data_IF_746601955186
#
_entry.id   IF_746601955186
#
_cell.length_a   1.000
_cell.length_b   1.000
_cell.length_c   1.000
_cell.angle_alpha   90.00
_cell.angle_beta   90.00
_cell.angle_gamma   90.00
#
_symmetry.space_group_name_H-M   'P 1'
#
loop_
_entity.id
_entity.type
_entity.pdbx_description
1 polymer ?
#
# COMPACT_ATOMS: atom_id res chain seq x y z
N UNK A 1 0.83 2.69 4.83
CA UNK A 1 0.78 1.34 3.81
C UNK A 1 -0.31 0.48 3.86
N UNK A 2 -0.82 0.10 5.01
CA UNK A 2 -2.03 -0.93 5.80
C UNK A 2 -3.05 -0.82 4.69
N UNK A 3 -3.70 0.68 4.82
CA UNK A 3 -4.66 1.26 3.76
C UNK A 3 -4.84 1.49 2.71
N UNK A 4 -3.89 1.63 1.56
CA UNK A 4 -3.62 1.92 0.46
C UNK A 4 -3.20 0.60 -0.75
N UNK A 5 -2.51 -0.35 0.18
CA UNK A 5 -1.83 -2.00 -0.69
C UNK A 5 -2.73 -3.21 0.16
N UNK A 6 -2.71 -4.20 -0.09
CA UNK A 6 -2.85 -5.39 0.27
C UNK A 6 -1.02 -5.78 0.71
N UNK A 7 -0.87 -6.07 2.12
CA UNK A 7 0.27 -6.30 2.53
C UNK A 7 0.34 -7.85 2.57
N UNK A 8 1.53 -8.46 1.81
CA UNK A 8 1.82 -10.15 1.75
C UNK A 8 3.45 -10.40 2.47
N UNK A 9 3.26 -11.06 3.27
CA UNK A 9 4.41 -11.16 4.14
C UNK A 9 5.12 -12.58 3.32
N UNK A 10 6.00 -12.58 2.17
CA UNK A 10 6.57 -13.91 1.65
C UNK A 10 7.78 -14.00 1.73
N UNK A 11 7.87 -15.36 2.89
CA UNK A 11 9.65 -15.82 3.41
C UNK A 11 10.04 -16.82 2.30
N UNK A 12 11.29 -16.78 2.04
CA UNK A 12 12.18 -17.56 1.94
C UNK A 12 12.32 -19.03 2.33
N UNK A 13 11.90 -18.80 3.93
CA UNK A 13 12.17 -19.77 4.96
C UNK A 13 10.82 -20.56 4.83
N UNK A 14 11.18 -22.03 5.21
CA UNK A 14 9.65 -23.11 5.75
C UNK A 14 9.07 -22.32 7.04
N UNK A 15 7.90 -22.04 6.76
CA UNK A 15 7.18 -22.12 7.76
C UNK A 15 6.85 -22.32 9.29
N UNK A 16 7.50 -23.68 9.17
CA UNK A 16 7.82 -23.96 10.89
C UNK A 16 8.90 -22.97 11.45
N UNK A 17 9.98 -22.18 10.67
CA UNK A 17 10.81 -22.13 11.00
C UNK A 17 10.11 -20.53 11.29
N UNK A 18 10.05 -19.94 9.88
CA UNK A 18 9.20 -18.43 9.36
C UNK A 18 7.93 -18.08 10.28
N UNK A 19 7.02 -18.52 10.71
CA UNK A 19 5.70 -18.58 11.38
C UNK A 19 6.05 -17.79 12.37
N UNK A 20 6.58 -18.36 13.74
CA UNK A 20 6.78 -17.54 15.01
C UNK A 20 7.72 -16.22 14.93
N UNK A 21 8.15 -16.40 14.17
CA UNK A 21 9.22 -14.84 13.74
C UNK A 21 8.12 -13.84 13.00
N UNK A 22 7.08 -14.17 12.43
CA UNK A 22 6.02 -12.90 11.85
C UNK A 22 5.33 -12.75 12.29
N UNK A 23 4.99 -13.78 13.88
CA UNK A 23 4.40 -13.51 14.80
C UNK A 23 4.20 -12.96 15.13
N UNK A 24 5.61 -12.64 16.24
CA UNK A 24 6.24 -12.13 16.87
C UNK A 24 6.31 -10.74 15.95
N UNK A 25 6.44 -10.30 14.86
CA UNK A 25 7.07 -9.11 14.15
C UNK A 25 5.71 -8.26 13.76
N UNK A 26 4.37 -9.17 13.66
CA UNK A 26 3.28 -9.01 13.42
C UNK A 26 1.94 -9.19 14.56
N UNK A 27 2.16 -8.80 15.79
CA UNK A 27 1.36 -9.31 16.61
C UNK A 27 -0.17 -9.39 16.89
N UNK A 28 -0.52 -8.43 15.12
CA UNK A 28 -1.74 -7.19 15.05
C UNK A 28 -2.28 -8.25 13.74
N UNK A 29 -1.60 -9.10 13.25
CA UNK A 29 -2.25 -9.24 11.79
C UNK A 29 -2.37 -8.37 11.14
N UNK A 30 -1.26 -7.48 10.98
CA UNK A 30 -1.63 -6.52 9.62
C UNK A 30 -1.38 -6.72 8.24
N UNK A 31 -0.65 -7.85 8.09
CA UNK A 31 -0.65 -8.49 7.21
C UNK A 31 -1.39 -9.39 6.96
N UNK A 32 -2.30 -9.62 5.56
CA UNK A 32 -3.70 -10.24 5.39
C UNK A 32 -3.21 -12.00 4.94
N UNK A 33 -1.74 -11.68 4.26
CA UNK A 33 -1.57 -13.27 3.98
C UNK A 33 0.29 -13.72 4.44
N UNK A 34 0.24 -14.63 4.96
CA UNK A 34 1.78 -15.00 5.02
C UNK A 34 1.67 -16.35 4.39
N UNK A 35 2.94 -16.20 3.43
CA UNK A 35 3.30 -17.41 2.33
C UNK A 35 5.12 -17.41 2.90
N UNK A 36 5.35 -18.85 2.34
CA UNK A 36 6.38 -19.47 2.90
C UNK A 36 7.37 -20.12 1.90
N UNK A 37 8.34 -20.93 1.88
CA UNK A 37 9.22 -21.60 0.97
C UNK A 37 8.29 -22.69 0.34
N UNK A 38 7.10 -23.35 0.85
CA UNK A 38 6.67 -24.46 0.36
C UNK A 38 5.66 -23.63 -1.11
N UNK A 39 5.48 -22.07 -0.59
CA UNK A 39 4.37 -21.61 -1.89
C UNK A 39 5.77 -20.92 -3.26
N UNK A 40 6.95 -21.08 -3.18
CA UNK A 40 7.49 -20.70 -4.12
C UNK A 40 7.63 -21.36 -5.39
N UNK A 41 7.73 -21.23 -6.68
CA UNK A 41 8.17 -22.09 -7.41
C UNK A 41 9.02 -23.01 -7.01
N UNK A 42 9.05 -24.02 -7.75
CA UNK A 42 10.16 -25.22 -7.13
C UNK A 42 10.77 -25.68 -8.43
N UNK A 43 12.12 -25.32 -8.36
CA UNK A 43 13.33 -24.77 -9.29
C UNK A 43 14.44 -25.30 -8.80
N UNK A 44 15.32 -25.27 -9.44
CA UNK A 44 16.72 -25.22 -9.26
C UNK A 44 17.29 -24.26 -7.41
N UNK A 45 16.37 -22.91 -7.67
CA UNK A 45 16.39 -21.82 -6.91
C UNK A 45 15.25 -22.02 -6.59
N UNK A 46 14.31 -21.87 -5.74
CA UNK A 46 12.91 -21.13 -5.04
C UNK A 46 12.69 -19.77 -5.46
N UNK A 47 11.62 -19.69 -6.21
CA UNK A 47 11.42 -18.47 -6.94
C UNK A 47 10.07 -17.58 -6.32
N UNK A 48 9.89 -16.91 -5.90
CA UNK A 48 8.25 -16.02 -5.90
C UNK A 48 7.62 -15.76 -7.16
N UNK A 49 6.41 -16.77 -7.79
CA UNK A 49 6.37 -16.68 -8.91
C UNK A 49 5.08 -15.52 -8.61
N UNK A 50 4.96 -14.75 -9.65
CA UNK A 50 3.98 -14.02 -8.77
C UNK A 50 2.82 -13.64 -9.57
N UNK A 51 2.70 -14.91 -10.11
CA UNK A 51 1.21 -15.01 -11.32
C UNK A 51 0.47 -16.02 -10.38
N UNK A 52 1.06 -16.64 -9.37
CA UNK A 52 0.20 -17.62 -8.83
C UNK A 52 -0.74 -16.96 -7.43
N UNK A 53 -0.49 -15.62 -7.32
CA UNK A 53 -1.14 -14.99 -6.14
C UNK A 53 -2.80 -14.55 -6.73
N UNK A 54 -3.17 -14.71 -7.82
CA UNK A 54 -4.27 -14.72 -7.94
C UNK A 54 -4.63 -13.13 -8.01
N UNK A 55 -3.84 -12.31 -8.57
CA UNK A 55 -3.49 -10.67 -8.95
C UNK A 55 -3.09 -10.37 -9.41
N UNK A 56 -3.30 -9.11 -10.44
CA UNK A 56 -3.32 -9.10 -11.72
C UNK A 56 -1.56 -8.25 -11.57
N UNK A 57 -1.11 -9.05 -12.36
CA UNK A 57 0.57 -8.45 -11.90
C UNK A 57 0.73 -7.11 -12.07
N UNK A 58 0.06 -6.29 -12.98
CA UNK A 58 -0.02 -4.61 -13.23
C UNK A 58 -0.21 -3.85 -12.20
N UNK A 59 -0.66 -5.08 -10.88
CA UNK A 59 -0.98 -3.97 -9.12
C UNK A 59 -0.42 -4.65 -8.17
N UNK A 60 0.85 -5.52 -8.51
CA UNK A 60 1.46 -5.70 -7.57
C UNK A 60 3.05 -5.66 -7.69
N UNK A 61 3.43 -5.22 -6.77
CA UNK A 61 5.05 -4.64 -6.38
C UNK A 61 5.78 -6.25 -5.48
N UNK A 62 6.84 -6.27 -5.57
CA UNK A 62 7.48 -7.22 -4.79
C UNK A 62 8.68 -6.32 -4.65
N UNK A 63 9.39 -6.71 -2.72
CA UNK A 63 10.54 -6.06 -2.38
C UNK A 63 11.40 -7.37 -1.60
N UNK A 64 12.12 -7.27 -1.79
CA UNK A 64 13.18 -8.60 -1.87
C UNK A 64 14.86 -8.07 -1.72
N UNK A 65 15.51 -8.71 -0.77
CA UNK A 65 17.28 -8.44 -0.72
C UNK A 65 17.90 -9.66 -2.13
N UNK A 66 17.06 -10.63 -2.34
CA UNK A 66 17.40 -11.17 -3.65
C UNK A 66 16.89 -11.08 -4.93
N UNK A 67 17.48 -10.80 -5.85
CA UNK A 67 17.14 -10.63 -7.12
C UNK A 67 16.29 -11.85 -7.29
N UNK A 68 17.28 -12.84 -7.44
CA UNK A 68 16.47 -14.27 -8.00
C UNK A 68 15.24 -14.66 -7.30
N UNK A 69 14.91 -14.22 -6.54
CA UNK A 69 13.58 -14.46 -5.58
C UNK A 69 12.21 -14.00 -6.56
N UNK A 70 12.17 -13.27 -7.44
CA UNK A 70 11.31 -12.18 -7.91
C UNK A 70 12.41 -12.52 -9.69
N UNK A 71 12.61 -13.52 -10.09
CA UNK A 71 13.37 -13.84 -11.53
C UNK A 71 12.49 -13.69 -12.77
N UNK A 72 11.35 -14.53 -12.16
CA UNK A 72 10.10 -14.87 -13.09
C UNK A 72 9.35 -13.71 -13.64
N UNK A 73 9.03 -12.51 -12.56
CA UNK A 73 9.03 -11.19 -12.93
C UNK A 73 9.68 -9.95 -12.33
N UNK A 74 11.01 -9.89 -12.70
CA UNK A 74 12.11 -8.49 -12.62
C UNK A 74 11.47 -7.35 -12.84
N UNK A 75 10.22 -7.40 -13.35
CA UNK A 75 9.74 -5.85 -13.99
C UNK A 75 8.93 -5.05 -12.61
N UNK A 76 8.62 -6.15 -11.67
CA UNK A 76 7.65 -6.29 -10.23
C UNK A 76 8.12 -5.88 -9.06
N UNK A 77 10.01 -6.34 -9.32
CA UNK A 77 10.67 -6.44 -7.86
C UNK A 77 11.56 -5.04 -7.70
N UNK A 78 11.42 -4.98 -6.68
CA UNK A 78 12.70 -3.73 -5.86
C UNK A 78 13.81 -4.49 -5.14
N UNK A 79 15.00 -4.41 -5.75
CA UNK A 79 15.55 -4.83 -4.59
C UNK A 79 16.46 -3.83 -3.73
N UNK A 80 16.79 -3.91 -2.65
CA UNK A 80 16.50 -3.49 -0.87
C UNK A 80 17.78 -3.93 -0.73
N UNK A 81 19.18 -2.86 -0.05
CA UNK A 81 19.62 -3.44 0.79
C UNK A 81 19.68 -4.54 1.91
N UNK A 82 20.52 -5.54 1.79
CA UNK A 82 20.28 -6.27 2.98
C UNK A 82 20.87 -5.67 4.33
N UNK A 83 19.57 -5.79 5.44
CA UNK A 83 19.74 -4.93 6.45
C UNK A 83 20.66 -5.95 7.63
N UNK A 84 22.20 -4.91 8.13
CA UNK A 84 23.09 -5.90 8.46
C UNK A 84 22.78 -5.52 10.21
N UNK A 85 21.89 -5.40 10.58
CA UNK A 85 21.18 -5.29 12.66
C UNK A 85 21.39 -3.78 13.00
N UNK A 86 22.02 -2.90 12.02
CA UNK A 86 22.10 -1.47 12.39
C UNK A 86 21.03 -1.11 12.64
N UNK A 87 20.56 -0.56 14.23
CA UNK A 87 19.04 -0.14 14.85
C UNK A 87 18.89 1.48 14.68
N UNK A 88 20.23 2.06 13.78
CA UNK A 88 19.94 3.12 13.47
C UNK A 88 19.78 3.60 11.79
N UNK A 89 19.61 2.10 11.19
CA UNK A 89 19.34 2.18 9.82
C UNK A 89 17.73 2.87 9.33
N UNK A 90 17.35 3.35 8.54
CA UNK A 90 16.28 4.28 8.32
C UNK A 90 16.04 4.15 7.51
N UNK A 91 16.40 3.26 6.17
CA UNK A 91 16.47 3.13 5.21
C UNK A 91 14.52 2.19 4.50
N UNK A 92 14.21 1.92 5.85
CA UNK A 92 12.48 1.03 5.58
C UNK A 92 11.70 2.00 5.83
N UNK A 93 11.64 3.43 6.88
CA UNK A 93 10.96 4.39 6.63
C UNK A 93 10.79 5.03 5.15
N UNK A 94 12.03 5.34 4.58
CA UNK A 94 12.36 6.28 3.46
C UNK A 94 11.60 5.31 2.08
N UNK A 95 11.69 4.11 2.32
CA UNK A 95 11.18 2.93 1.33
C UNK A 95 9.89 3.71 1.61
N UNK A 96 9.35 3.04 2.52
CA UNK A 96 7.65 3.32 2.67
C UNK A 96 7.31 4.27 2.24
N UNK A 97 7.57 5.39 2.01
CA UNK A 97 7.44 7.03 1.98
C UNK A 97 7.72 6.69 0.61
N UNK A 98 8.36 6.34 0.03
CA UNK A 98 8.51 5.98 -1.50
C UNK A 98 7.65 5.53 -2.03
N UNK A 99 7.10 4.19 -1.87
CA UNK A 99 6.87 3.62 -2.18
C UNK A 99 4.94 3.69 -1.96
N UNK A 100 4.57 4.37 -0.93
CA UNK A 100 3.10 5.11 -0.97
C UNK A 100 2.99 5.96 -2.06
N UNK A 101 3.62 6.87 -1.88
CA UNK A 101 3.90 8.29 -3.14
C UNK A 101 3.86 7.31 -4.31
N UNK A 102 4.92 6.10 -5.14
CA UNK A 102 4.63 5.82 -5.91
C UNK A 102 2.89 5.17 -6.56
N UNK A 103 2.60 4.47 -5.14
CA UNK A 103 1.10 3.71 -5.11
C UNK A 103 -0.28 5.18 -5.72
N UNK A 104 -0.29 5.61 -4.83
CA UNK A 104 -1.07 6.85 -5.15
C UNK A 104 -0.90 7.64 -6.58
N UNK A 105 0.37 7.53 -6.80
CA UNK A 105 0.70 8.66 -8.61
C UNK A 105 0.17 7.87 -9.31
N UNK A 106 0.67 6.18 -9.28
CA UNK A 106 -0.26 5.30 -10.40
C UNK A 106 -1.58 5.06 -10.12
N UNK A 107 -2.40 5.24 -8.61
CA UNK A 107 -3.75 5.75 -8.41
C UNK A 107 -4.54 6.45 -9.08
N UNK A 108 -3.59 7.72 -9.49
CA UNK A 108 -3.64 8.75 -10.42
C UNK A 108 -4.08 8.84 -11.16
N UNK A 109 -3.25 8.03 -12.17
CA UNK A 109 -2.89 7.69 -13.54
C UNK A 109 -3.31 6.60 -14.08
N UNK A 110 -4.77 6.22 -13.73
CA UNK A 110 -5.44 5.15 -13.86
C UNK A 110 -5.79 5.49 -15.42
N UNK A 111 -5.04 4.03 -16.54
CA UNK A 111 -5.57 4.48 -18.04
C UNK A 111 -4.43 4.77 -18.42
N UNK A 112 -3.16 5.03 -17.88
CA UNK A 112 -2.05 5.39 -18.99
C UNK A 112 -1.04 4.17 -18.35
N UNK A 113 -0.18 3.81 -19.09
CA UNK A 113 1.13 3.20 -18.80
C UNK A 113 1.22 3.22 -17.38
N UNK A 114 1.74 4.69 -16.84
CA UNK A 114 1.78 5.19 -15.57
C UNK A 114 1.48 4.28 -14.21
N UNK A 115 -0.01 4.49 -14.95
CA UNK A 115 -1.40 3.45 -13.73
C UNK A 115 -0.80 2.08 -13.62
N UNK A 116 0.16 1.75 -14.47
CA UNK A 116 0.65 0.17 -14.00
C UNK A 116 1.64 0.23 -12.83
N UNK A 117 2.07 0.14 -11.96
CA UNK A 117 3.28 -0.15 -11.30
C UNK A 117 4.74 -0.51 -11.41
N UNK A 118 4.64 -2.04 -12.15
CA UNK A 118 5.55 -2.65 -13.08
C UNK A 118 6.10 -1.60 -14.15
N UNK A 119 5.44 -0.71 -15.00
CA UNK A 119 5.29 0.16 -15.67
C UNK A 119 5.84 1.69 -15.72
N UNK A 120 5.17 2.26 -14.52
CA UNK A 120 6.30 2.78 -13.55
C UNK A 120 7.58 3.07 -13.23
N UNK A 121 8.08 1.31 -12.52
CA UNK A 121 8.83 0.81 -11.94
C UNK A 121 9.95 0.55 -13.49
N UNK A 122 9.70 0.33 -14.59
CA UNK A 122 10.06 0.30 -15.59
C UNK A 122 10.57 1.48 -16.19
N UNK A 123 9.81 2.66 -16.12
CA UNK A 123 9.85 3.77 -16.47
C UNK A 123 11.12 4.34 -15.78
N UNK A 124 11.21 4.46 -14.00
CA UNK A 124 12.14 4.95 -13.14
C UNK A 124 13.15 4.30 -13.57
N UNK A 125 13.61 3.26 -13.93
CA UNK A 125 14.80 2.37 -14.94
C UNK A 125 15.19 2.55 -16.26
N UNK A 126 14.54 4.00 -16.65
CA UNK A 126 14.92 4.22 -18.28
C UNK A 126 14.52 3.38 -18.76
N UNK A 127 13.42 2.61 -19.09
CA UNK A 127 12.89 1.44 -19.74
C UNK A 127 13.41 0.03 -19.71
N UNK A 128 14.39 -0.42 -18.58
CA UNK A 128 14.71 -1.50 -18.12
C UNK A 128 14.18 -2.38 -17.29
N UNK A 129 13.85 -3.79 -17.91
CA UNK A 129 12.73 -4.30 -17.29
C UNK A 129 13.30 -5.65 -16.63
N UNK A 130 15.11 -5.48 -16.17
CA UNK A 130 16.20 -6.05 -15.09
C UNK A 130 15.57 -5.72 -14.15
N UNK A 131 15.95 -6.92 -12.83
CA UNK A 131 15.91 -6.75 -11.65
C UNK A 131 17.28 -5.49 -10.85
N UNK A 132 18.53 -5.06 -12.05
CA UNK A 132 19.25 -3.79 -11.85
C UNK A 132 18.75 -2.75 -11.22
N UNK A 133 17.84 -2.50 -10.36
CA UNK A 133 17.90 -1.22 -9.91
C UNK A 133 18.60 -0.96 -9.28
N UNK A 134 18.66 0.33 -9.55
CA UNK A 134 19.20 1.52 -8.88
C UNK A 134 18.58 1.86 -7.57
N UNK A 135 18.93 2.05 -6.53
CA UNK A 135 18.15 2.32 -5.08
C UNK A 135 17.22 3.27 -5.51
N UNK A 136 15.45 2.58 -5.25
CA UNK A 136 15.02 2.91 -5.82
C UNK A 136 14.11 4.44 -4.95
N UNK A 137 14.45 4.66 -3.97
CA UNK A 137 14.52 6.09 -3.41
C UNK A 137 15.29 7.32 -4.54
N UNK A 138 16.51 6.95 -4.73
CA UNK A 138 17.18 7.54 -5.35
C UNK A 138 16.37 7.86 -6.76
N UNK A 139 15.97 6.63 -7.77
CA UNK A 139 15.41 6.77 -8.73
C UNK A 139 14.51 7.60 -8.78
N UNK A 140 13.50 7.50 -7.65
CA UNK A 140 11.81 8.08 -7.49
C UNK A 140 12.47 9.18 -7.05
N UNK A 141 13.59 10.46 -6.58
CA UNK A 141 13.69 11.71 -6.62
C UNK A 141 14.19 11.94 -7.69
N UNK A 142 14.68 11.68 -8.47
CA UNK A 142 15.28 11.95 -10.16
C UNK A 142 13.92 12.13 -10.89
N UNK A 143 13.09 11.04 -11.05
CA UNK A 143 11.59 10.78 -11.76
C UNK A 143 10.79 11.83 -11.42
N UNK A 144 10.51 12.53 -9.89
CA UNK A 144 10.12 13.34 -9.48
C UNK A 144 10.12 14.84 -9.80
N UNK A 145 11.65 14.83 -10.25
CA UNK A 145 12.15 16.15 -10.64
C UNK A 145 12.02 16.22 -12.04
N UNK A 146 11.95 15.04 -12.93
CA UNK A 146 11.98 15.35 -14.27
C UNK A 146 10.33 15.75 -14.48
N UNK A 147 9.76 15.09 -13.77
CA UNK A 147 8.36 15.09 -14.02
C UNK A 147 7.40 16.57 -13.58
N UNK A 148 8.27 16.83 -12.55
CA UNK A 148 7.73 18.87 -12.19
C UNK A 148 8.47 19.35 -13.45
N UNK A 149 9.86 19.05 -13.83
CA UNK A 149 10.21 19.77 -14.97
C UNK A 149 9.38 20.07 -16.19
N UNK A 150 8.61 18.55 -16.82
CA UNK A 150 7.82 18.12 -17.35
C UNK A 150 6.70 19.11 -17.60
N UNK A 151 5.93 19.01 -16.45
CA UNK A 151 4.84 19.65 -16.24
C UNK A 151 4.43 21.09 -16.09
N UNK A 152 6.14 21.80 -15.91
CA UNK A 152 6.46 23.23 -15.86
C UNK A 152 6.41 23.72 -17.13
N UNK A 153 6.93 23.18 -18.03
CA UNK A 153 7.13 23.24 -19.03
C UNK A 153 6.04 23.58 -20.20
N UNK A 154 5.01 22.06 -20.16
CA UNK A 154 3.55 22.19 -20.52
C UNK A 154 2.51 23.36 -20.18
N UNK A 155 2.95 23.84 -18.59
CA UNK A 155 2.25 24.82 -18.25
C UNK A 155 2.90 26.46 -18.73
N UNK A 156 4.24 26.64 -18.79
CA UNK A 156 5.16 27.69 -19.25
C UNK A 156 4.51 27.76 -20.71
N UNK A 157 3.96 26.45 -21.65
CA UNK A 157 3.68 26.79 -23.05
C UNK A 157 2.07 26.89 -23.17
N UNK A 158 1.07 26.41 -22.41
CA UNK A 158 -0.29 26.66 -22.17
C UNK A 158 -0.63 28.43 -21.37
N UNK A 159 0.48 28.63 -20.44
CA UNK A 159 0.66 30.25 -20.65
C UNK A 159 0.63 31.70 -21.52
N UNK A 160 2.08 30.87 -22.23
CA UNK A 160 2.02 31.84 -23.23
C UNK A 160 0.98 31.59 -24.25
N UNK A 161 0.20 30.35 -24.46
CA UNK A 161 -0.67 30.12 -25.43
C UNK A 161 -1.85 31.21 -25.31
N UNK A 162 -2.17 30.85 -23.22
CA UNK A 162 -3.46 31.69 -23.23
C UNK A 162 -2.94 33.43 -23.05
N UNK A 163 -1.95 34.05 -22.75
CA UNK A 163 -1.48 34.92 -23.19
C UNK A 163 -1.48 35.40 -24.55
N UNK A 164 -1.48 34.66 -25.34
CA UNK A 164 -1.45 35.21 -26.77
C UNK A 164 -3.39 34.99 -27.37
N UNK A 165 -4.00 34.30 -26.76
CA UNK A 165 -5.38 34.40 -27.19
C UNK A 165 -6.44 35.12 -25.96
N UNK A 166 -5.80 35.12 -24.91
CA UNK A 166 -6.33 36.34 -23.64
C UNK A 166 -5.61 37.62 -24.12
N UNK A 167 -4.38 37.80 -24.59
CA UNK A 167 -4.58 39.56 -25.12
C UNK A 167 -5.18 39.85 -26.15
N UNK A 168 -6.12 38.74 -27.08
CA UNK A 168 -6.74 39.38 -28.21
C UNK A 168 -8.13 39.12 -27.16
N UNK A 169 -8.30 38.79 -26.83
CA UNK A 169 -9.75 38.37 -25.80
C UNK A 169 -10.15 39.80 -25.66
N UNK A 170 -9.10 40.17 -24.23
CA UNK A 170 -8.71 40.90 -23.10
C UNK A 170 -8.90 42.53 -23.86
N UNK A 171 -8.43 42.79 -24.73
CA UNK A 171 -8.38 43.87 -25.61
C UNK A 171 -9.29 44.14 -26.03
N UNK A 172 -10.38 43.24 -26.68
CA UNK A 172 -11.70 43.16 -27.39
C UNK A 172 -12.99 43.19 -25.89
N UNK A 173 -12.73 42.94 -25.03
CA UNK A 173 -13.44 42.83 -23.65
C UNK A 173 -13.31 43.59 -22.42
N UNK A 174 -12.33 44.41 -22.47
CA UNK A 174 -11.51 45.42 -21.47
C UNK A 174 -11.98 44.88 -20.35
N UNK A 175 -11.69 43.48 -20.12
CA UNK A 175 -11.74 42.69 -18.63
C UNK A 175 -10.44 42.81 -18.14
N UNK A 176 -9.96 42.94 -16.82
CA UNK A 176 -8.94 42.03 -16.11
C UNK A 176 -9.64 40.98 -15.17
N UNK A 177 -9.27 40.25 -15.56
CA UNK A 177 -9.78 38.54 -14.73
C UNK A 177 -8.61 38.72 -13.47
N UNK A 178 -9.51 38.75 -12.53
CA UNK A 178 -8.63 38.61 -10.79
C UNK A 178 -8.68 37.36 -10.62
N UNK A 179 -7.37 36.60 -10.65
CA UNK A 179 -7.87 35.07 -9.78
C UNK A 179 -7.27 35.16 -8.78
N UNK A 180 -8.22 34.92 -7.67
CA UNK A 180 -7.83 35.11 -6.16
C UNK A 180 -7.44 33.18 -5.90
N UNK A 181 -5.90 32.95 -5.21
CA UNK A 181 -5.83 31.99 -5.18
C UNK A 181 -6.24 31.41 -3.64
N UNK A 182 -6.68 30.21 -3.94
CA UNK A 182 -7.04 29.83 -2.86
C UNK A 182 -6.05 28.40 -2.11
N UNK A 183 -5.40 29.29 -1.09
CA UNK A 183 -3.73 28.66 -0.07
C UNK A 183 -4.15 26.96 0.21
N UNK A 184 -5.41 26.63 0.40
CA UNK A 184 -5.41 25.26 0.27
C UNK A 184 -6.33 24.28 -0.66
N UNK A 185 -6.06 24.83 -1.84
CA UNK A 185 -6.13 23.69 -2.91
C UNK A 185 -4.82 22.85 -2.88
N UNK A 186 -4.78 21.57 -3.45
CA UNK A 186 -4.01 19.96 -3.49
C UNK A 186 -3.26 20.98 -4.85
N UNK A 187 -2.40 21.08 -5.00
CA UNK A 187 -1.21 21.32 -6.32
C UNK A 187 -1.88 20.56 -7.57
N UNK A 188 -1.66 21.43 -8.29
CA UNK A 188 -1.72 21.21 -9.96
C UNK A 188 -1.71 20.02 -10.60
N UNK A 189 -0.06 19.92 -10.50
CA UNK A 189 0.75 19.05 -10.56
C UNK A 189 0.68 17.49 -9.82
N UNK A 190 0.68 16.57 -10.64
CA UNK A 190 -0.36 15.10 -10.09
C UNK A 190 1.50 14.54 -9.23
N UNK A 191 1.76 14.42 -9.55
CA UNK A 191 3.22 14.52 -8.29
C UNK A 191 2.97 15.14 -7.30
N UNK A 192 3.23 16.49 -7.35
CA UNK A 192 3.19 17.16 -6.34
C UNK A 192 1.77 16.42 -5.15
N UNK A 193 0.62 16.53 -6.04
CA UNK A 193 -0.66 16.21 -5.15
C UNK A 193 -0.45 14.97 -4.55
N UNK A 194 0.64 13.84 -5.10
CA UNK A 194 0.44 12.43 -4.76
C UNK A 194 1.54 12.87 -3.71
N UNK A 195 2.26 13.81 -3.66
CA UNK A 195 3.50 13.93 -2.41
C UNK A 195 2.21 14.15 -1.29
N UNK A 196 1.43 15.60 -1.76
CA UNK A 196 0.67 15.90 -0.63
C UNK A 196 -0.14 14.57 0.22
N UNK A 197 -0.93 13.82 -1.09
CA UNK A 197 -1.94 13.00 0.10
C UNK A 197 -1.29 11.78 0.25
N UNK A 198 0.32 11.31 -0.04
CA UNK A 198 1.20 10.43 0.81
C UNK A 198 1.52 11.67 2.39
N UNK A 199 1.62 12.75 2.41
CA UNK A 199 1.63 13.64 3.81
C UNK A 199 0.21 13.15 4.95
N UNK A 200 -0.76 13.87 3.93
CA UNK A 200 -1.76 13.61 4.79
C UNK A 200 -2.55 12.25 5.40
N UNK A 201 -2.14 11.03 4.40
CA UNK A 201 -2.46 10.00 4.97
C UNK A 201 -1.33 9.47 6.17
N UNK A 202 -0.57 9.62 6.32
CA UNK A 202 0.83 9.59 7.16
C UNK A 202 -0.08 10.64 8.50
N UNK A 203 -0.20 11.55 8.15
CA UNK A 203 -0.59 12.71 9.35
C UNK A 203 -2.31 11.52 10.36
N UNK A 204 -3.06 10.94 9.28
CA UNK A 204 -4.18 10.51 9.26
C UNK A 204 -3.53 9.31 10.16
N UNK A 205 -2.59 8.70 9.92
CA UNK A 205 -2.24 7.56 10.28
C UNK A 205 -1.48 7.85 11.55
N UNK A 206 -0.84 8.77 11.71
CA UNK A 206 0.01 9.64 12.70
C UNK A 206 -0.48 9.53 14.29
N UNK A 207 -1.94 10.28 14.01
CA UNK A 207 -2.80 10.99 14.32
C UNK A 207 -3.81 9.61 15.00
N UNK A 208 -4.00 8.84 14.32
CA UNK A 208 -5.15 7.99 14.46
C UNK A 208 -4.18 6.45 15.16
N UNK A 209 -3.04 6.48 15.10
CA UNK A 209 -2.48 5.14 15.23
C UNK A 209 -2.43 4.72 16.91
N UNK A 210 -2.52 5.29 17.67
CA UNK A 210 -2.76 4.96 18.86
C UNK A 210 -4.34 4.47 19.44
N UNK A 211 -5.43 5.35 18.76
CA UNK A 211 -6.52 4.53 19.02
C UNK A 211 -7.18 4.01 18.06
N UNK A 212 -6.52 3.33 17.08
CA UNK A 212 -6.63 2.30 16.17
C UNK A 212 -5.99 1.15 16.98
N UNK A 213 -5.07 1.14 17.44
CA UNK A 213 -4.10 0.13 18.03
C UNK A 213 -4.44 0.07 19.56
N UNK A 214 -5.44 0.62 20.34
CA UNK A 214 -6.08 0.69 21.08
C UNK A 214 -7.51 0.00 20.68
N UNK A 215 -8.06 -0.18 19.88
CA UNK A 215 -8.95 -0.46 19.16
C UNK A 215 -8.71 -2.23 18.95
N UNK A 216 -7.97 -2.16 18.27
CA UNK A 216 -7.36 -3.67 17.72
C UNK A 216 -6.95 -4.71 19.06
N UNK A 217 -6.20 -3.80 20.37
CA UNK A 217 -6.05 -4.59 21.25
C UNK A 217 -7.12 -5.11 22.43
N UNK A 218 -8.12 -4.13 22.21
CA UNK A 218 -9.43 -4.44 22.82
C UNK A 218 -10.32 -5.62 22.53
N UNK A 219 -10.17 -5.58 20.75
CA UNK A 219 -11.17 -6.61 20.22
C UNK A 219 -10.31 -7.60 20.50
N UNK A 220 -8.47 -7.70 19.99
CA UNK A 220 -7.83 -8.91 20.40
C UNK A 220 -8.00 -9.51 21.56
N UNK A 221 -8.61 -8.88 22.89
CA UNK A 221 -8.65 -9.60 24.09
C UNK A 221 -9.80 -10.09 24.28
N UNK A 222 -10.65 -9.52 23.56
CA UNK A 222 -12.22 -9.60 23.53
C UNK A 222 -12.41 -11.20 22.83
N UNK A 223 -11.72 -11.59 21.67
CA UNK A 223 -11.75 -12.61 21.15
C UNK A 223 -10.89 -13.91 22.08
N UNK A 224 -9.65 -13.38 22.69
CA UNK A 224 -9.18 -14.23 23.78
C UNK A 224 -10.08 -14.62 24.77
N UNK A 225 -11.07 -13.85 25.29
CA UNK A 225 -12.18 -13.93 26.11
C UNK A 225 -12.83 -15.18 26.00
N UNK A 226 -13.05 -14.60 24.78
CA UNK A 226 -14.22 -15.40 23.93
C UNK A 226 -13.53 -16.96 24.03
N UNK A 227 -12.64 -17.27 23.20
CA UNK A 227 -12.09 -18.18 22.75
C UNK A 227 -11.97 -18.80 24.65
N UNK A 228 -11.74 -18.81 25.68
CA UNK A 228 -11.30 -19.25 26.85
C UNK A 228 -12.57 -19.54 27.49
N UNK A 229 -13.93 -18.79 27.34
CA UNK A 229 -15.01 -18.41 27.69
C UNK A 229 -15.70 -20.22 27.11
N UNK A 230 -15.14 -20.14 25.38
CA UNK A 230 -15.24 -21.29 24.64
C UNK A 230 -15.16 -22.71 25.13
N UNK A 231 -13.76 -22.14 25.58
CA UNK A 231 -12.72 -23.73 25.92
C UNK A 231 -13.46 -24.13 27.44
N UNK A 232 -13.56 -23.21 28.09
CA UNK A 232 -14.06 -23.87 29.39
C UNK A 232 -15.35 -24.30 29.64
N UNK A 233 -16.55 -23.76 28.76
CA UNK A 233 -18.12 -24.60 28.25
C UNK A 233 -17.65 -25.92 27.53
N UNK A 234 -16.49 -25.72 26.02
CA UNK A 234 -16.24 -27.33 26.25
C UNK A 234 -15.67 -28.30 27.10
N UNK A 235 -15.16 -27.81 27.93
CA UNK A 235 -14.55 -28.52 28.96
C UNK A 235 -16.02 -29.17 30.23
N UNK A 236 -16.39 -27.90 30.32
CA UNK A 236 -17.55 -28.55 30.97
C UNK A 236 -18.59 -30.02 30.50
N UNK A 237 -19.47 -29.18 29.31
CA UNK A 237 -19.92 -29.88 28.32
C UNK A 237 -19.31 -31.40 28.15
N UNK A 238 -18.54 -31.75 28.03
CA UNK A 238 -17.17 -32.53 27.50
C UNK A 238 -17.46 -32.81 26.22
N UNK A 239 -18.17 -31.82 25.45
CA UNK A 239 -17.70 -31.64 23.91
C UNK A 239 -16.77 -31.51 23.06
N UNK A 240 -16.37 -32.31 22.29
CA UNK A 240 -14.96 -32.29 21.52
C UNK A 240 -15.22 -31.32 20.45
N UNK A 241 -14.02 -30.42 20.18
CA UNK A 241 -13.87 -29.68 18.74
C UNK A 241 -14.74 -30.13 17.85
N UNK A 242 -14.62 -31.76 17.52
CA UNK A 242 -15.37 -32.28 16.38
C UNK A 242 -16.85 -31.61 16.35
N UNK A 243 -17.10 -31.60 17.59
CA UNK A 243 -19.27 -32.10 17.59
C UNK A 243 -19.34 -30.28 17.24
N UNK A 244 -18.69 -29.31 17.02
CA UNK A 244 -18.65 -28.09 16.99
C UNK A 244 -18.33 -27.71 15.54
N UNK A 245 -17.63 -28.03 14.88
CA UNK A 245 -17.08 -28.27 13.55
C UNK A 245 -18.20 -28.38 12.37
N UNK A 246 -18.93 -29.68 13.13
CA UNK A 246 -19.73 -30.40 12.08
C UNK A 246 -21.47 -30.36 12.89
N UNK A 247 -21.58 -29.30 14.05
CA UNK A 247 -22.61 -28.92 14.66
C UNK A 247 -23.49 -28.03 13.20
N UNK A 248 -24.86 -28.83 13.52
CA UNK A 248 -25.77 -27.78 12.74
C UNK A 248 -25.88 -26.61 12.75
N UNK A 249 -25.70 -25.29 11.85
CA UNK A 249 -25.56 -24.34 12.18
C UNK A 249 -27.17 -23.51 13.53
N UNK A 250 -26.55 -23.53 14.17
CA UNK A 250 -27.26 -22.73 15.40
C UNK A 250 -28.31 -21.90 14.96
N UNK A 251 -29.32 -22.08 14.33
CA UNK A 251 -30.56 -21.02 14.41
C UNK A 251 -30.39 -19.86 14.89
N UNK A 252 -30.61 -18.52 14.48
CA UNK A 252 -30.20 -17.19 15.27
C UNK A 252 -31.03 -17.22 16.69
N UNK A 253 -29.86 -17.18 17.72
CA UNK A 253 -30.95 -16.34 18.71
C UNK A 253 -32.05 -15.81 18.80
N UNK A 254 -33.33 -15.28 18.91
CA UNK A 254 -34.36 -14.51 18.41
C UNK A 254 -33.50 -13.39 18.98
N UNK A 255 -33.30 -11.96 17.94
CA UNK A 255 -32.99 -11.31 18.19
C UNK A 255 -33.52 -10.27 19.36
N UNK A 256 -32.96 -10.02 20.20
CA UNK A 256 -33.03 -9.30 21.31
C UNK A 256 -32.32 -7.83 21.03
N UNK A 257 -33.06 -6.72 20.26
CA UNK A 257 -33.21 -5.56 20.65
C UNK A 257 -31.73 -5.08 19.55
N UNK A 258 -32.40 -4.90 18.32
CA UNK A 258 -31.42 -3.47 17.43
C UNK A 258 -30.72 -2.59 18.47
N UNK A 259 -29.11 -1.78 18.46
CA UNK A 259 -28.92 -0.71 18.95
C UNK A 259 -29.92 0.34 18.35
N UNK A 260 -30.38 1.31 18.46
CA UNK A 260 -30.72 2.18 17.97
C UNK A 260 -29.93 3.41 16.72
N UNK A 261 -30.31 3.03 15.57
CA UNK A 261 -29.32 3.97 13.89
C UNK A 261 -28.64 5.05 14.39
N UNK A 262 -27.93 5.49 14.31
CA UNK A 262 -26.70 6.45 13.94
C UNK A 262 -27.63 7.60 13.26
N UNK A 263 -28.34 8.46 13.76
CA UNK A 263 -29.04 9.44 12.91
C UNK A 263 -27.63 9.61 11.61
N UNK A 264 -28.08 10.00 10.13
CA UNK A 264 -27.56 10.56 9.25
C UNK A 264 -26.84 11.94 9.40
N UNK A 265 -25.54 12.00 9.03
CA UNK A 265 -24.88 13.62 9.28
C UNK A 265 -25.44 14.78 8.01
N UNK A 266 -26.00 15.21 8.54
CA UNK A 266 -26.13 16.47 7.58
C UNK A 266 -25.16 17.15 7.14
#
# INVERSE_FOLDING_TARGET
MGQQAELVIFSSDPGYIAEPIVRALDPYQMAMYNLYREHCHQGATPVKDLSRLNRRESAILTVDVDPKKHALQPQNGIVVPKWNGDPNDRYLYTLMDTLTEMLIFAQSQRGTPRGSLPELLTEMRGGRRDDSTPDVVATWTAFKQKARAEYAAVEAQRASERQQKGGLAAWLTGASIMSAQNAHAPPSNPIDRAEFLAREDRAVWARDREKNLAAIRLQHKQQEQQIIAMTENMKAEKKRLFDYMFAPPMAPAAAGAAPPAAPPSA
#
